data_IF_454708383839
#
_entry.id   IF_454708383839
#
_cell.length_a   1.000
_cell.length_b   1.000
_cell.length_c   1.000
_cell.angle_alpha   90.00
_cell.angle_beta   90.00
_cell.angle_gamma   90.00
#
_symmetry.space_group_name_H-M   'P 1'
#
loop_
_entity.id
_entity.type
_entity.pdbx_description
1 polymer ?
#
# COMPACT_ATOMS: atom_id res chain seq x y z
N UNK A 1 10.06 10.74 -5.14
CA UNK A 1 10.38 9.46 -5.00
C UNK A 1 11.23 8.75 -6.08
N UNK A 2 11.47 7.85 -5.58
CA UNK A 2 12.72 6.91 -6.64
C UNK A 2 11.68 6.12 -7.29
N UNK A 3 11.64 5.64 -8.41
CA UNK A 3 10.39 4.61 -8.93
C UNK A 3 11.13 3.38 -8.82
N UNK A 4 10.59 2.47 -8.72
CA UNK A 4 11.43 0.96 -8.18
C UNK A 4 12.09 0.74 -10.14
N UNK A 5 11.35 1.40 -11.12
CA UNK A 5 12.10 0.77 -12.65
C UNK A 5 13.16 1.67 -12.50
N UNK A 6 13.65 3.20 -12.10
CA UNK A 6 14.51 3.92 -11.96
C UNK A 6 16.00 3.44 -11.31
N UNK A 7 15.60 1.73 -10.16
CA UNK A 7 16.58 1.29 -9.70
C UNK A 7 17.13 0.02 -11.05
N UNK A 8 15.99 -0.63 -11.43
CA UNK A 8 15.96 -1.18 -11.85
C UNK A 8 17.57 -0.63 -13.83
N UNK A 9 17.21 0.27 -14.01
CA UNK A 9 17.74 0.86 -15.03
C UNK A 9 18.74 1.23 -14.92
N UNK A 10 19.20 1.69 -13.82
CA UNK A 10 20.56 2.11 -13.31
C UNK A 10 21.74 1.28 -12.63
N UNK A 11 21.27 -0.43 -12.64
CA UNK A 11 21.67 -1.32 -12.28
C UNK A 11 22.57 -2.17 -13.03
N UNK A 12 23.63 -2.20 -13.36
CA UNK A 12 24.25 -2.99 -14.88
C UNK A 12 23.82 -4.49 -14.47
N UNK A 13 23.85 -5.10 -13.76
CA UNK A 13 23.72 -6.24 -13.15
C UNK A 13 21.89 -6.69 -13.28
N UNK A 14 20.93 -5.41 -12.85
CA UNK A 14 19.79 -5.62 -13.02
C UNK A 14 19.38 -5.78 -14.82
N UNK A 15 19.76 -4.85 -15.17
CA UNK A 15 20.14 -4.49 -16.94
C UNK A 15 20.94 -5.73 -17.76
N UNK A 16 21.64 -6.42 -17.67
CA UNK A 16 21.94 -7.51 -17.77
C UNK A 16 21.27 -8.67 -17.86
N UNK A 17 20.25 -8.79 -16.42
CA UNK A 17 19.83 -9.60 -16.13
C UNK A 17 18.31 -9.84 -17.11
N UNK A 18 17.59 -8.66 -17.08
CA UNK A 18 16.92 -8.22 -18.16
C UNK A 18 16.84 -8.51 -19.85
N UNK A 19 18.07 -8.45 -19.76
CA UNK A 19 18.39 -8.85 -21.42
C UNK A 19 18.75 -10.03 -21.69
N UNK A 20 19.03 -10.90 -20.47
CA UNK A 20 19.02 -12.64 -20.63
C UNK A 20 17.94 -13.18 -21.17
N UNK A 21 16.61 -12.23 -20.14
CA UNK A 21 15.27 -12.75 -20.02
C UNK A 21 15.04 -12.72 -21.69
N UNK A 22 15.31 -11.67 -22.00
CA UNK A 22 14.32 -11.19 -23.23
C UNK A 22 15.06 -12.24 -24.49
N UNK A 23 16.62 -12.72 -24.21
CA UNK A 23 17.06 -13.94 -25.14
C UNK A 23 16.10 -14.88 -25.34
N UNK A 24 15.57 -15.40 -23.89
CA UNK A 24 14.71 -16.96 -23.62
C UNK A 24 13.67 -16.19 -24.12
N UNK A 25 13.02 -15.17 -24.36
CA UNK A 25 11.27 -14.64 -24.79
C UNK A 25 11.57 -14.85 -26.64
N UNK A 26 12.57 -14.45 -26.70
CA UNK A 26 12.63 -13.81 -28.40
C UNK A 26 12.68 -15.65 -29.05
N UNK A 27 13.37 -16.83 -28.27
CA UNK A 27 13.10 -18.19 -29.09
C UNK A 27 11.60 -18.35 -29.78
N UNK A 28 10.68 -17.65 -28.85
CA UNK A 28 9.34 -17.79 -29.63
C UNK A 28 8.44 -16.88 -29.58
N UNK A 29 9.07 -15.55 -29.81
CA UNK A 29 8.43 -14.37 -29.99
C UNK A 29 9.29 -13.30 -30.09
N UNK A 30 8.67 -12.09 -31.10
CA UNK A 30 9.60 -11.31 -31.79
C UNK A 30 10.54 -10.47 -30.63
N UNK A 31 11.61 -9.72 -31.05
CA UNK A 31 12.10 -9.07 -30.09
C UNK A 31 11.74 -7.66 -29.42
N UNK A 32 11.29 -7.16 -30.83
CA UNK A 32 10.26 -6.13 -29.97
C UNK A 32 9.18 -6.39 -29.05
N UNK A 33 8.49 -7.28 -29.40
CA UNK A 33 7.45 -8.17 -28.21
C UNK A 33 7.20 -8.25 -26.82
N UNK A 34 8.77 -8.94 -26.67
CA UNK A 34 9.68 -8.86 -25.37
C UNK A 34 10.23 -7.60 -24.56
N UNK A 35 10.58 -6.78 -25.74
CA UNK A 35 10.92 -5.72 -24.84
C UNK A 35 9.36 -4.64 -24.52
N UNK A 36 8.83 -4.67 -25.34
CA UNK A 36 7.33 -3.73 -25.11
C UNK A 36 6.71 -4.68 -24.06
N UNK A 37 6.68 -5.60 -23.83
CA UNK A 37 5.74 -5.97 -22.83
C UNK A 37 6.77 -6.00 -21.41
N UNK A 38 8.24 -6.18 -21.49
CA UNK A 38 8.74 -5.55 -19.97
C UNK A 38 8.37 -4.58 -19.86
N UNK A 39 8.39 -3.36 -20.76
CA UNK A 39 8.34 -2.07 -20.79
C UNK A 39 7.01 -1.80 -19.73
N UNK A 40 6.07 -2.54 -20.03
CA UNK A 40 4.70 -2.34 -19.82
C UNK A 40 4.70 -3.19 -18.46
N UNK A 41 5.51 -4.28 -18.09
CA UNK A 41 5.40 -4.53 -16.84
C UNK A 41 6.09 -3.49 -15.97
N UNK A 42 7.13 -2.49 -16.43
CA UNK A 42 7.57 -1.87 -15.33
C UNK A 42 7.08 -0.96 -15.08
N UNK A 43 5.82 -0.09 -16.48
CA UNK A 43 5.34 0.85 -16.07
C UNK A 43 3.82 0.25 -15.32
N UNK A 44 3.67 -0.66 -14.91
CA UNK A 44 2.29 -1.24 -14.15
C UNK A 44 3.25 -1.47 -12.62
N UNK A 45 4.54 -1.91 -12.84
CA UNK A 45 5.27 -1.58 -11.33
C UNK A 45 5.34 -0.80 -10.83
N UNK A 46 5.44 0.46 -11.34
CA UNK A 46 5.59 2.06 -10.81
C UNK A 46 4.25 2.48 -10.50
N UNK A 47 3.04 2.29 -11.19
CA UNK A 47 1.75 3.04 -11.23
C UNK A 47 1.29 2.03 -9.66
N UNK A 48 1.71 0.61 -9.36
CA UNK A 48 1.72 -0.14 -8.43
C UNK A 48 2.23 0.99 -7.13
N UNK A 49 3.23 1.23 -7.06
CA UNK A 49 4.53 1.44 -6.01
C UNK A 49 3.64 3.04 -5.81
N UNK A 50 3.37 3.71 -6.68
CA UNK A 50 2.29 4.75 -6.31
C UNK A 50 1.35 4.76 -5.90
N UNK A 51 0.52 4.16 -6.24
CA UNK A 51 -1.10 4.02 -5.45
C UNK A 51 -0.96 3.44 -4.05
N UNK A 52 0.20 2.60 -3.58
CA UNK A 52 0.97 2.19 -2.56
C UNK A 52 1.00 2.93 -1.64
N UNK A 53 2.05 3.91 -2.21
CA UNK A 53 3.01 5.22 -1.69
C UNK A 53 2.12 6.27 -1.26
N UNK A 54 0.72 6.35 -1.75
CA UNK A 54 -0.28 7.50 -1.61
C UNK A 54 -1.05 7.03 -0.29
N UNK A 55 -1.44 5.74 -0.43
CA UNK A 55 -2.25 4.94 0.24
C UNK A 55 -1.39 5.36 1.56
N UNK A 56 -0.17 4.92 1.45
CA UNK A 56 0.67 4.70 3.26
C UNK A 56 0.63 6.03 3.50
N UNK A 57 0.82 7.32 2.85
CA UNK A 57 1.06 8.60 3.24
C UNK A 57 -0.24 9.07 3.35
N UNK A 58 -1.07 8.77 2.83
CA UNK A 58 -3.02 8.92 3.89
C UNK A 58 -2.90 8.41 4.90
N UNK A 59 -2.52 7.19 5.10
CA UNK A 59 -2.01 6.53 6.68
C UNK A 59 -1.50 7.29 7.22
N UNK A 60 -0.62 7.82 6.99
CA UNK A 60 0.36 8.47 8.15
C UNK A 60 -0.36 9.77 8.59
N UNK A 61 -0.35 10.59 7.87
CA UNK A 61 -1.30 11.48 7.69
C UNK A 61 -2.35 11.36 8.36
N UNK A 62 -2.93 10.58 8.51
CA UNK A 62 -4.64 10.41 9.46
C UNK A 62 -3.34 10.18 10.84
N UNK A 63 -2.53 9.18 11.00
CA UNK A 63 -1.93 8.88 12.51
C UNK A 63 -1.08 10.28 13.44
N UNK A 64 -0.79 11.47 12.18
CA UNK A 64 -0.07 12.36 12.59
C UNK A 64 -1.10 14.00 13.06
N UNK A 65 -2.16 13.72 12.51
CA UNK A 65 -3.57 14.42 12.86
C UNK A 65 -4.06 13.91 13.95
N UNK A 66 -3.73 13.11 14.55
CA UNK A 66 -4.36 12.35 15.49
C UNK A 66 -5.71 11.47 15.31
N UNK A 67 -6.47 11.48 14.40
CA UNK A 67 -7.48 11.31 14.46
C UNK A 67 -7.45 9.40 13.28
N UNK A 68 -6.81 8.79 13.21
CA UNK A 68 -6.23 7.77 12.82
C UNK A 68 -6.88 6.86 14.17
N UNK A 69 -8.46 6.14 13.97
CA UNK A 69 -8.93 5.26 14.71
C UNK A 69 -9.05 3.88 14.89
N UNK A 70 -8.78 3.05 15.89
CA UNK A 70 -8.54 3.56 17.00
C UNK A 70 -7.15 4.08 16.64
N UNK A 71 -6.49 4.87 17.93
CA UNK A 71 -5.07 5.28 17.84
C UNK A 71 -4.14 4.23 18.31
N UNK A 72 -2.87 3.96 17.90
CA UNK A 72 -2.03 2.76 18.32
C UNK A 72 -1.78 2.35 19.68
N UNK A 73 -1.95 3.38 20.35
CA UNK A 73 -1.54 3.86 21.57
C UNK A 73 -2.62 3.23 22.46
N UNK A 74 -4.22 3.07 22.05
CA UNK A 74 -5.57 2.75 22.48
C UNK A 74 -5.78 1.99 21.80
N UNK A 75 -5.32 0.73 20.88
CA UNK A 75 -5.62 -0.67 20.71
C UNK A 75 -5.81 -2.07 21.81
N UNK A 76 -6.47 -2.68 22.10
CA UNK A 76 -5.77 -3.50 22.57
C UNK A 76 -4.85 -4.03 21.97
N UNK A 77 -4.09 -4.65 23.22
CA UNK A 77 -3.13 -5.81 22.85
C UNK A 77 -3.42 -7.11 21.75
N UNK A 78 -2.20 -6.73 20.59
CA UNK A 78 -2.55 -8.44 19.85
C UNK A 78 -2.30 -9.54 20.97
N UNK A 79 -3.11 -10.62 20.72
CA UNK A 79 -2.31 -11.70 21.21
C UNK A 79 -1.06 -11.94 20.62
N UNK A 80 0.31 -11.88 21.04
CA UNK A 80 1.75 -11.98 20.10
C UNK A 80 2.72 -12.91 20.63
N UNK A 81 1.87 -14.53 20.31
CA UNK A 81 2.90 -15.24 20.31
C UNK A 81 4.09 -15.39 19.37
N UNK A 82 3.15 -15.06 17.64
CA UNK A 82 4.62 -14.77 16.83
C UNK A 82 5.24 -13.64 16.46
N UNK A 83 4.57 -12.56 17.30
CA UNK A 83 5.91 -11.34 17.35
C UNK A 83 6.60 -11.43 18.03
N UNK A 84 7.06 -12.27 19.42
CA UNK A 84 8.12 -12.73 20.38
C UNK A 84 8.65 -13.40 19.15
N UNK A 85 8.03 -14.58 19.03
CA UNK A 85 9.36 -15.74 18.36
C UNK A 85 9.64 -15.29 17.04
N UNK A 86 8.65 -14.74 16.28
CA UNK A 86 9.06 -14.00 15.12
C UNK A 86 9.34 -12.40 14.26
N UNK A 87 10.28 -11.72 15.43
CA UNK A 87 10.25 -10.28 14.99
C UNK A 87 9.94 -9.66 13.62
N UNK A 88 11.30 -10.50 12.86
CA UNK A 88 11.16 -10.28 11.44
C UNK A 88 10.17 -9.99 10.67
N UNK A 89 8.96 -10.95 10.92
CA UNK A 89 8.05 -10.85 10.36
C UNK A 89 7.07 -9.77 10.46
N UNK A 90 7.58 -9.25 11.08
CA UNK A 90 6.72 -7.60 11.03
C UNK A 90 7.68 -6.48 11.43
N UNK A 91 9.02 -6.96 10.22
CA UNK A 91 9.83 -5.65 9.64
C UNK A 91 9.25 -4.74 8.61
N UNK A 92 9.96 -4.18 8.43
CA UNK A 92 9.83 -2.95 7.80
C UNK A 92 8.41 -1.98 7.44
N UNK A 93 7.36 -1.79 6.65
CA UNK A 93 6.51 -0.96 6.27
C UNK A 93 5.55 -1.00 7.86
N UNK A 94 5.35 -2.22 8.43
CA UNK A 94 4.64 -2.24 9.97
C UNK A 94 5.22 -1.47 11.19
N UNK A 95 6.26 -1.21 10.87
CA UNK A 95 7.20 -0.86 12.25
C UNK A 95 6.41 0.63 12.79
N UNK A 96 5.72 1.47 12.04
CA UNK A 96 5.63 3.22 12.41
C UNK A 96 4.47 3.25 12.79
N UNK A 97 2.97 2.01 12.50
CA UNK A 97 1.94 2.38 13.09
C UNK A 97 1.47 1.08 13.76
N UNK A 98 1.36 0.13 13.65
CA UNK A 98 0.82 -1.33 14.10
C UNK A 98 1.95 -2.00 14.72
N UNK A 99 2.93 -1.89 14.84
CA UNK A 99 3.86 -2.90 15.25
C UNK A 99 3.77 -2.77 17.08
N UNK A 100 3.60 -1.09 17.08
CA UNK A 100 3.06 -1.08 18.71
C UNK A 100 2.41 -1.69 19.26
N UNK A 101 1.38 -1.80 18.74
CA UNK A 101 -0.02 -2.78 19.56
C UNK A 101 -0.26 -3.99 18.66
N UNK A 102 0.10 -4.69 17.16
CA UNK A 102 -0.46 -5.51 16.50
C UNK A 102 -1.32 -5.76 16.63
N UNK A 103 -2.19 -4.79 16.26
CA UNK A 103 -3.90 -4.68 16.09
C UNK A 103 -4.09 -3.66 15.21
N UNK A 104 -3.92 -3.71 14.16
CA UNK A 104 -4.50 -2.81 12.86
C UNK A 104 -6.12 -2.37 12.62
N UNK A 105 -6.13 -1.14 12.68
CA UNK A 105 -7.34 -0.49 12.05
C UNK A 105 -7.54 -0.82 11.08
N UNK A 106 -8.99 -1.10 10.58
CA UNK A 106 -9.53 -1.36 9.35
C UNK A 106 -8.50 -0.52 8.19
N UNK A 107 -8.68 0.50 8.34
CA UNK A 107 -8.17 1.46 6.94
C UNK A 107 -6.42 0.72 7.35
N UNK A 108 -5.58 0.62 7.73
CA UNK A 108 -4.22 -0.08 8.17
C UNK A 108 -4.22 -2.03 7.43
N UNK A 109 -5.55 -2.44 7.17
CA UNK A 109 -5.78 -3.41 7.23
C UNK A 109 -5.79 -3.60 6.15
N UNK A 110 -6.77 -2.68 5.54
CA UNK A 110 -6.82 -2.26 3.62
C UNK A 110 -6.03 -1.94 3.32
N UNK A 111 -4.59 -1.21 3.82
CA UNK A 111 -3.50 -1.08 3.04
C UNK A 111 -2.82 -1.98 3.27
N UNK A 112 -2.68 -3.12 4.10
CA UNK A 112 -1.86 -4.28 4.48
C UNK A 112 -2.21 -5.11 3.20
N UNK A 113 -3.57 -5.84 3.14
CA UNK A 113 -4.08 -6.21 1.65
C UNK A 113 -3.73 -5.90 0.27
N UNK A 114 -3.86 -4.72 0.32
CA UNK A 114 -2.99 -3.92 -1.12
C UNK A 114 -2.00 -4.16 -0.79
N UNK A 115 -1.14 -3.98 -0.28
CA UNK A 115 0.23 -3.69 -0.41
C UNK A 115 0.68 -5.59 -0.62
N UNK A 116 0.40 -6.46 0.34
CA UNK A 116 1.12 -8.23 0.49
C UNK A 116 0.37 -8.57 -0.81
N UNK A 117 -1.28 -8.77 -0.45
CA UNK A 117 -1.63 -9.31 -1.42
C UNK A 117 -1.79 -8.44 -2.99
N UNK A 118 -2.38 -7.93 -3.14
CA UNK A 118 -3.50 -7.09 -4.45
C UNK A 118 -2.01 -6.84 -5.19
N UNK A 119 -1.18 -6.37 -4.85
CA UNK A 119 0.22 -5.41 -5.30
C UNK A 119 1.28 -6.76 -5.91
N UNK A 120 1.64 -7.30 -5.15
CA UNK A 120 2.13 -8.30 -5.31
C UNK A 120 1.84 -9.66 -6.31
N UNK A 121 0.15 -9.61 -6.04
CA UNK A 121 -0.73 -10.20 -7.24
C UNK A 121 -0.27 -10.28 -8.51
N UNK A 122 -0.66 -8.76 -9.05
CA UNK A 122 -0.60 -7.62 -10.16
C UNK A 122 0.51 -7.99 -10.59
N UNK A 123 1.90 -7.32 -9.95
CA UNK A 123 3.11 -8.05 -10.08
C UNK A 123 3.81 -9.52 -10.83
N UNK A 124 3.03 -10.60 -9.95
CA UNK A 124 3.36 -11.48 -9.95
C UNK A 124 2.77 -12.05 -11.61
N UNK A 125 1.10 -11.94 -11.88
CA UNK A 125 0.58 -12.27 -12.77
C UNK A 125 1.16 -11.27 -14.20
N UNK A 126 2.04 -10.67 -13.83
CA UNK A 126 2.93 -9.32 -14.87
C UNK A 126 4.03 -10.54 -15.61
N UNK A 127 4.37 -10.85 -14.46
CA UNK A 127 5.87 -11.28 -14.72
C UNK A 127 5.63 -12.47 -15.73
N UNK A 128 4.47 -13.49 -14.99
CA UNK A 128 4.01 -15.19 -15.77
C UNK A 128 3.40 -14.67 -16.69
N UNK A 129 2.91 -13.38 -17.49
CA UNK A 129 2.12 -13.23 -18.55
C UNK A 129 1.07 -13.68 -18.80
N UNK A 130 -0.17 -13.46 -17.43
CA UNK A 130 -0.67 -13.87 -16.85
C UNK A 130 -2.43 -12.45 -17.10
N UNK A 131 -2.39 -12.17 -18.15
CA UNK A 131 -3.33 -10.36 -17.62
C UNK A 131 -4.91 -10.65 -17.76
N UNK A 132 -5.48 -12.18 -17.57
CA UNK A 132 -6.44 -12.20 -16.76
C UNK A 132 -6.78 -12.51 -15.62
N UNK A 133 -6.21 -13.66 -15.19
CA UNK A 133 -5.95 -14.14 -13.61
C UNK A 133 -5.65 -13.11 -12.43
N UNK A 134 -4.55 -12.97 -12.99
CA UNK A 134 -4.02 -12.11 -11.75
C UNK A 134 -4.10 -10.52 -11.78
N UNK A 135 -3.62 -10.13 -13.11
CA UNK A 135 -3.67 -8.69 -13.40
C UNK A 135 -4.54 -8.56 -13.47
N UNK A 136 -5.59 -8.35 -14.04
CA UNK A 136 -7.29 -7.96 -13.76
C UNK A 136 -7.92 -7.80 -12.69
N UNK A 137 -7.80 -9.45 -12.14
CA UNK A 137 -8.61 -9.23 -11.08
C UNK A 137 -7.93 -8.66 -9.82
N UNK A 138 -6.67 -8.79 -9.65
CA UNK A 138 -5.65 -8.25 -8.22
C UNK A 138 -6.16 -6.42 -8.40
N UNK A 139 -5.54 -6.24 -9.91
CA UNK A 139 -5.43 -4.68 -10.17
C UNK A 139 -6.99 -3.74 -9.57
N UNK A 140 -8.07 -4.75 -10.20
CA UNK A 140 -8.95 -4.25 -9.64
C UNK A 140 -9.01 -4.07 -7.76
N UNK A 141 -8.66 -5.17 -7.74
CA UNK A 141 -9.27 -5.15 -6.45
C UNK A 141 -8.12 -4.26 -5.61
N UNK A 142 -6.78 -3.88 -6.15
CA UNK A 142 -5.87 -2.79 -5.50
C UNK A 142 -6.07 -1.35 -5.60
N UNK A 143 -7.26 -1.04 -6.93
CA UNK A 143 -7.78 0.20 -6.65
C UNK A 143 -8.91 0.29 -6.13
N UNK A 144 -9.79 -0.49 -6.02
CA UNK A 144 -10.77 -0.85 -5.21
C UNK A 144 -10.40 -0.92 -3.63
N UNK A 145 -9.13 -1.08 -3.03
CA UNK A 145 -8.18 -0.97 -1.50
C UNK A 145 -7.96 0.34 -1.44
N UNK A 146 -7.06 0.61 -2.75
CA UNK A 146 -7.04 2.15 -2.36
C UNK A 146 -8.00 3.31 -2.43
N UNK A 147 -9.16 3.35 -2.95
CA UNK A 147 -10.37 3.91 -3.15
C UNK A 147 -11.14 3.66 -1.88
N UNK A 148 -11.36 2.48 -1.11
CA UNK A 148 -11.83 2.48 0.26
C UNK A 148 -10.86 3.02 1.31
N UNK A 149 -9.59 3.54 1.04
CA UNK A 149 -8.29 4.03 1.73
C UNK A 149 -8.65 5.48 1.75
N UNK A 150 -8.90 5.75 0.89
CA UNK A 150 -8.79 7.79 0.58
C UNK A 150 -10.57 7.73 1.02
N UNK A 151 -11.60 7.12 0.93
CA UNK A 151 -12.69 7.71 1.26
C UNK A 151 -13.03 7.36 3.12
N UNK A 152 -12.10 6.07 3.72
CA UNK A 152 -12.78 5.97 4.95
C UNK A 152 -11.29 7.14 5.68
N UNK A 153 -10.52 7.28 5.31
CA UNK A 153 -9.37 9.14 5.43
C UNK A 153 -10.49 10.09 5.20
N UNK A 154 -11.06 10.32 4.05
CA UNK A 154 -12.00 11.18 4.06
C UNK A 154 -12.78 11.51 5.64
N UNK A 155 -13.73 9.90 5.88
CA UNK A 155 -14.84 10.19 6.74
C UNK A 155 -13.86 10.41 7.61
N UNK A 156 -13.31 10.04 8.24
CA UNK A 156 -12.55 10.18 9.67
C UNK A 156 -12.14 11.25 9.98
N UNK A 157 -11.46 12.04 9.05
CA UNK A 157 -11.08 13.87 9.16
C UNK A 157 -12.60 14.66 8.95
N UNK A 158 -13.95 14.08 8.43
CA UNK A 158 -15.31 15.08 8.19
C UNK A 158 -15.90 14.77 10.08
N UNK A 159 -15.49 13.56 10.47
CA UNK A 159 -16.35 13.23 12.39
C UNK A 159 -14.99 13.97 12.78
N UNK A 160 -13.86 13.89 13.33
CA UNK A 160 -13.26 14.61 13.74
C UNK A 160 -13.29 16.23 13.31
N UNK A 161 -13.30 16.48 12.25
CA UNK A 161 -14.34 18.42 12.28
C UNK A 161 -15.48 18.09 13.10
N UNK A 162 -16.46 17.54 13.13
CA UNK A 162 -17.78 17.64 13.26
C UNK A 162 -17.71 17.08 15.48
N UNK A 163 -17.04 16.53 15.70
CA UNK A 163 -16.84 16.75 16.92
C UNK A 163 -15.91 17.85 17.18
N UNK A 164 -15.12 18.57 17.04
CA UNK A 164 -14.52 19.66 17.19
C UNK A 164 -15.24 20.63 17.32
N UNK A 165 -15.90 20.77 16.14
CA UNK A 165 -17.50 21.87 16.36
C UNK A 165 -18.56 21.34 17.83
N UNK A 166 -18.79 20.51 17.89
CA UNK A 166 -19.46 20.05 19.03
C UNK A 166 -18.64 19.79 20.04
N UNK A 167 -17.85 19.64 20.22
CA UNK A 167 -17.04 20.27 21.85
C UNK A 167 -16.97 21.75 21.75
N UNK A 168 -17.01 22.42 21.01
CA UNK A 168 -16.91 24.51 20.99
C UNK A 168 -18.35 24.94 21.27
N UNK A 169 -19.33 24.35 20.32
CA UNK A 169 -20.37 24.80 20.78
C UNK A 169 -20.99 24.48 22.35
N UNK A 170 -20.71 23.41 23.04
CA UNK A 170 -21.00 22.83 24.35
C UNK A 170 -20.21 24.15 25.38
N UNK A 171 -19.39 24.12 25.04
CA UNK A 171 -18.12 25.19 25.53
C UNK A 171 -18.85 26.68 25.74
N UNK A 172 -19.08 26.73 25.06
CA UNK A 172 -19.95 28.36 24.43
C UNK A 172 -21.06 28.13 25.21
N UNK A 173 -21.96 27.40 25.52
CA UNK A 173 -23.30 27.33 25.94
C UNK A 173 -23.17 27.54 28.14
N UNK A 174 -21.58 26.54 28.00
CA UNK A 174 -21.55 26.84 29.73
C UNK A 174 -20.77 28.20 29.77
N UNK A 175 -20.53 28.99 29.49
CA UNK A 175 -20.06 30.30 29.54
C UNK A 175 -20.76 31.32 29.58
N UNK A 176 -21.89 31.00 29.11
CA UNK A 176 -23.38 31.69 29.19
C UNK A 176 -24.89 31.72 30.19
N UNK A 177 -23.95 30.84 30.94
CA UNK A 177 -24.77 30.47 32.43
C UNK A 177 -23.78 31.06 33.53
#
# INVERSE_FOLDING_TARGET
GIKPTDYIKNSKELMSRREAWIEVCVKCHSPRFSRDYLDSMDKASDSIFQYVSDAYATIKSLHEEGILYPMPENRPKAPAPVTEKYPELLGGFYGEFWAKSGNPSKIEKDFLYMWENDAFLVRKGLAHMNPNGFTYISWSNLLKKYVDIQSEAHTLRRLAALEKKGKFRARAKTKNK
#
